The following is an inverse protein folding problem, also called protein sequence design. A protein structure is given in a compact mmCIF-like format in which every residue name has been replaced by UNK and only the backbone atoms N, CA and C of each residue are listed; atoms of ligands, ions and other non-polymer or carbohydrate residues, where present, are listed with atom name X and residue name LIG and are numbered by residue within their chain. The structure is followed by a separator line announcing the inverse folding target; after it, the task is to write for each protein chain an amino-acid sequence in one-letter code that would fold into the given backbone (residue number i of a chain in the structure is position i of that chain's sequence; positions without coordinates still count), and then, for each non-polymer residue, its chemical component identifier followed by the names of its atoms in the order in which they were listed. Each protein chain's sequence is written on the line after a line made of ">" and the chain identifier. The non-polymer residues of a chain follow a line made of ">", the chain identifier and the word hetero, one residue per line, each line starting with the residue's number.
data_IF_590890243984
#
_entry.id   IF_590890243984
#
_cell.length_a   1.000
_cell.length_b   1.000
_cell.length_c   1.000
_cell.angle_alpha   90.00
_cell.angle_beta   90.00
_cell.angle_gamma   90.00
#
_symmetry.space_group_name_H-M   'P 1'
#
loop_
_entity.id
_entity.type
_entity.pdbx_description
1 polymer ?
#
# COMPACT_ATOMS: atom_id res chain seq x y z
N UNK A 1 -12.16 4.70 11.78
CA UNK A 1 -11.74 4.78 10.47
C UNK A 1 -12.56 5.68 9.62
N UNK A 2 -11.97 6.65 9.08
CA UNK A 2 -13.64 8.13 8.46
C UNK A 2 -13.37 7.31 6.83
N UNK A 3 -14.69 7.20 6.07
CA UNK A 3 -14.86 7.17 4.86
C UNK A 3 -13.73 7.51 3.99
N UNK A 4 -13.39 8.59 4.33
CA UNK A 4 -12.20 9.91 3.77
C UNK A 4 -10.79 8.94 3.24
N UNK A 5 -10.87 7.88 4.74
CA UNK A 5 -9.51 7.75 4.73
C UNK A 5 -8.95 6.50 4.21
N UNK A 6 -10.01 6.14 3.23
CA UNK A 6 -10.24 4.31 3.17
C UNK A 6 -9.85 4.21 1.37
N UNK A 7 -9.52 3.22 0.75
CA UNK A 7 -9.10 2.77 -0.13
C UNK A 7 -8.63 4.02 -1.04
N UNK A 8 -9.26 4.90 -2.07
CA UNK A 8 -8.15 6.14 -2.84
C UNK A 8 -8.89 6.87 -2.42
N UNK A 9 -9.37 7.17 -1.16
CA UNK A 9 -9.35 8.67 -0.85
C UNK A 9 -8.10 9.07 0.12
N UNK A 10 -7.01 7.94 0.23
CA UNK A 10 -5.77 7.78 1.09
C UNK A 10 -5.39 9.71 0.54
N UNK A 11 -4.76 9.96 1.67
CA UNK A 11 -4.04 11.34 1.74
C UNK A 11 -3.20 10.98 0.32
N UNK A 12 -2.13 10.41 0.21
CA UNK A 12 -0.97 10.20 -1.09
C UNK A 12 -1.09 9.10 -1.61
N UNK A 13 -1.95 9.16 -2.87
CA UNK A 13 -2.59 8.39 -3.72
C UNK A 13 -1.28 7.28 -4.41
N UNK A 14 -0.40 8.05 -4.55
CA UNK A 14 1.10 7.88 -5.70
C UNK A 14 1.35 6.37 -4.25
N UNK A 15 1.34 6.32 -3.29
CA UNK A 15 1.60 4.86 -2.36
C UNK A 15 0.93 3.21 -2.84
N UNK A 16 0.06 3.96 -3.38
CA UNK A 16 -1.07 2.95 -3.75
C UNK A 16 -0.54 1.92 -4.55
N UNK A 17 0.38 1.82 -5.56
CA UNK A 17 1.44 1.01 -6.32
C UNK A 17 2.46 0.66 -5.24
N UNK A 18 2.59 0.43 -3.54
CA UNK A 18 3.41 -0.23 -2.78
C UNK A 18 4.95 0.52 -3.10
N UNK A 19 5.37 1.83 -3.93
CA UNK A 19 6.85 2.06 -4.07
C UNK A 19 6.81 3.53 -3.02
N UNK A 20 7.77 3.81 -2.37
CA UNK A 20 8.43 4.64 -1.91
C UNK A 20 8.71 5.55 -2.60
N UNK A 21 9.56 7.25 -1.66
CA UNK A 21 10.43 7.84 -2.70
C UNK A 21 12.00 7.35 -2.50
N UNK A 22 11.86 6.39 -1.22
CA UNK A 22 13.06 5.62 -0.96
C UNK A 22 13.27 4.46 -1.66
N UNK A 23 14.55 4.69 -2.34
CA UNK A 23 14.56 3.16 -3.03
C UNK A 23 14.99 2.33 -2.35
N UNK A 24 14.14 0.60 -2.53
CA UNK A 24 14.25 -0.36 -1.98
C UNK A 24 13.41 -0.67 -0.80
N UNK A 25 12.62 0.64 -0.68
CA UNK A 25 11.86 0.97 0.70
C UNK A 25 10.38 1.04 0.24
N UNK A 26 9.24 -0.45 0.14
CA UNK A 26 8.01 -0.90 0.03
C UNK A 26 6.80 -0.09 1.05
N UNK A 27 5.88 -0.21 0.67
CA UNK A 27 4.69 -0.07 1.64
C UNK A 27 3.83 -1.60 1.62
N UNK A 28 4.36 -2.58 2.76
CA UNK A 28 3.76 -3.66 2.75
C UNK A 28 2.17 -3.45 4.22
N UNK A 29 1.95 -2.54 5.22
CA UNK A 29 1.02 -2.77 6.09
C UNK A 29 -0.15 -2.76 5.77
N UNK A 30 -0.69 -3.13 6.61
CA UNK A 30 -2.69 -3.21 7.10
C UNK A 30 -3.30 -2.02 6.83
N UNK A 31 -2.66 -0.77 6.41
CA UNK A 31 -3.38 0.57 6.02
C UNK A 31 -2.90 1.09 4.42
N UNK A 32 -2.23 -0.24 3.96
CA UNK A 32 -1.82 0.26 2.66
C UNK A 32 -2.77 -0.29 1.54
N UNK A 33 -3.09 0.59 0.55
CA UNK A 33 -3.75 -0.29 -0.63
C UNK A 33 -3.84 -2.09 -0.58
N UNK A 34 -4.31 -2.71 -1.06
CA UNK A 34 -5.97 -2.45 -1.82
C UNK A 34 -7.07 -1.71 -0.25
N UNK A 35 -6.99 -1.77 0.52
CA UNK A 35 -7.58 -2.07 1.73
C UNK A 35 -7.35 -2.42 2.90
N UNK A 36 -7.85 -1.32 4.35
CA UNK A 36 -7.56 -1.50 5.45
C UNK A 36 -7.84 -2.96 6.19
N UNK A 37 -7.32 -3.55 7.16
CA UNK A 37 -7.55 -4.63 8.05
C UNK A 37 -6.39 -5.67 8.16
N UNK A 38 -6.31 -6.80 8.85
CA UNK A 38 -5.55 -7.87 9.05
C UNK A 38 -5.70 -8.82 8.05
N UNK A 39 -5.12 -8.76 6.62
CA UNK A 39 -5.59 -8.87 5.26
C UNK A 39 -4.34 -8.97 5.31
N UNK A 40 -3.61 -10.33 4.21
CA UNK A 40 -2.86 -10.09 3.56
C UNK A 40 -2.47 -10.02 2.21
N UNK A 41 -3.46 -9.28 1.67
CA UNK A 41 -3.42 -8.57 0.19
C UNK A 41 -2.04 -7.55 0.47
N UNK A 42 -1.66 -6.38 1.08
CA UNK A 42 -1.01 -5.94 1.02
C UNK A 42 0.11 -6.15 0.78
N UNK A 43 0.57 -6.95 1.98
CA UNK A 43 2.18 -7.63 1.84
C UNK A 43 2.56 -8.53 0.63
N UNK A 44 1.46 -9.05 0.12
CA UNK A 44 1.47 -9.90 -1.34
C UNK A 44 1.82 -9.17 -2.37
N UNK A 45 0.89 -7.88 -2.56
CA UNK A 45 0.94 -7.31 -3.62
C UNK A 45 2.41 -5.97 -3.61
N UNK A 46 2.61 -5.79 -1.92
CA UNK A 46 3.98 -4.97 -1.74
C UNK A 46 5.15 -6.10 -2.50
N UNK A 47 5.54 -7.15 -2.11
CA UNK A 47 6.55 -8.21 -2.51
C UNK A 47 6.46 -8.14 -3.85
N UNK A 48 4.79 -8.41 -4.61
CA UNK A 48 5.15 -8.16 -6.38
C UNK A 48 5.59 -7.20 -6.79
N UNK A 49 5.63 -6.16 -6.08
CA UNK A 49 6.02 -4.75 -6.76
C UNK A 49 7.91 -4.72 -6.21
N UNK A 50 8.25 -5.13 -5.14
CA UNK A 50 9.64 -5.74 -5.15
C UNK A 50 10.17 -6.65 -5.68
N UNK A 51 9.48 -7.30 -6.26
CA UNK A 51 9.99 -8.27 -7.63
C UNK A 51 10.06 -7.99 -9.10
N UNK A 52 9.54 -7.24 -9.44
CA UNK A 52 9.02 -6.48 -10.77
C UNK A 52 10.28 -5.42 -10.37
N UNK A 53 10.75 -4.58 -9.61
CA UNK A 53 12.14 -3.39 -9.62
C UNK A 53 13.49 -3.94 -10.10
#
# INVERSE_FOLDING_TARGET
>A
MTLDQIYFARPVPRFSNFRTPIQGLFLCGSGAHPGGGVTGAPGRLAALSALEE
#
